data_IF_831881602132
#
_entry.id   IF_831881602132
#
_cell.length_a   1.000
_cell.length_b   1.000
_cell.length_c   1.000
_cell.angle_alpha   90.00
_cell.angle_beta   90.00
_cell.angle_gamma   90.00
#
_symmetry.space_group_name_H-M   'P 1'
#
loop_
_entity.id
_entity.type
_entity.pdbx_description
1 polymer ?
#
# COMPACT_ATOMS: atom_id res chain seq x y z
N UNK A 1 7.05 121.28 -14.35
CA UNK A 1 8.42 121.17 -13.38
C UNK A 1 9.61 122.00 -13.85
N UNK A 2 10.02 122.07 -14.75
CA UNK A 2 11.49 123.22 -15.48
C UNK A 2 10.70 124.49 -14.86
N UNK A 3 9.48 125.06 -15.57
CA UNK A 3 9.05 126.27 -15.80
C UNK A 3 8.56 126.90 -14.34
N UNK A 4 7.92 126.03 -13.59
CA UNK A 4 7.16 126.29 -12.45
C UNK A 4 8.21 126.36 -11.58
N UNK A 5 9.58 126.02 -11.16
CA UNK A 5 10.82 126.09 -10.41
C UNK A 5 11.26 127.69 -11.35
N UNK A 6 11.58 127.72 -12.02
CA UNK A 6 12.25 128.84 -12.78
C UNK A 6 11.27 130.22 -12.20
N UNK A 7 9.95 129.95 -12.28
CA UNK A 7 8.59 130.90 -11.94
C UNK A 7 8.91 131.05 -10.17
N UNK A 8 9.12 130.01 -9.73
CA UNK A 8 9.15 130.33 -8.01
C UNK A 8 10.57 131.05 -7.99
N UNK A 9 12.01 130.45 -8.60
CA UNK A 9 13.00 131.24 -7.77
C UNK A 9 13.01 132.71 -8.64
N UNK A 10 12.43 133.02 -9.65
CA UNK A 10 12.32 134.50 -10.23
C UNK A 10 11.46 135.09 -9.07
N UNK A 11 10.33 134.62 -8.70
CA UNK A 11 9.53 135.41 -7.52
C UNK A 11 10.32 135.45 -6.04
N UNK A 12 11.23 134.47 -5.66
CA UNK A 12 11.71 134.37 -4.41
C UNK A 12 12.92 135.51 -4.63
N UNK A 13 13.44 135.60 -6.24
CA UNK A 13 14.51 136.71 -6.06
C UNK A 13 13.81 138.03 -6.02
N UNK A 14 12.71 138.13 -6.88
CA UNK A 14 11.66 139.37 -6.83
C UNK A 14 11.26 139.91 -4.92
N UNK A 15 10.97 139.22 -4.36
CA UNK A 15 10.94 139.10 -2.83
C UNK A 15 12.06 139.39 -2.11
N UNK A 16 13.43 138.70 -2.32
CA UNK A 16 14.50 139.43 -1.66
C UNK A 16 14.89 140.55 -2.11
N UNK A 17 14.86 141.31 -3.60
CA UNK A 17 15.41 142.25 -4.02
C UNK A 17 14.53 143.18 -3.44
N UNK A 18 13.18 143.14 -2.77
CA UNK A 18 12.47 144.20 -2.31
C UNK A 18 12.80 144.35 -0.80
N UNK A 19 13.44 143.38 -0.21
CA UNK A 19 14.19 143.22 1.13
C UNK A 19 15.24 144.14 1.66
N UNK A 20 15.66 144.17 1.03
CA UNK A 20 16.93 145.44 0.97
C UNK A 20 16.68 146.96 1.11
N UNK A 21 17.27 147.14 2.20
CA UNK A 21 17.22 148.87 2.53
C UNK A 21 16.30 149.51 1.34
N UNK A 22 15.34 150.21 1.43
CA UNK A 22 15.30 151.36 0.36
C UNK A 22 16.55 152.50 0.69
N UNK A 23 16.87 152.69 -0.06
CA UNK A 23 17.89 153.67 -0.41
C UNK A 23 16.47 155.03 0.24
N UNK A 24 17.20 156.06 1.45
CA UNK A 24 16.34 156.79 1.81
C UNK A 24 16.72 157.87 0.40
N UNK A 25 15.59 158.30 -0.41
CA UNK A 25 15.60 159.30 -1.20
C UNK A 25 16.06 161.03 -1.04
N UNK A 26 17.00 161.70 -1.51
CA UNK A 26 17.59 162.57 -1.01
C UNK A 26 17.51 163.77 -0.55
N UNK A 27 17.79 164.19 0.32
CA UNK A 27 17.72 166.18 0.65
C UNK A 27 18.99 166.14 1.37
N UNK A 28 19.94 166.56 0.36
CA UNK A 28 21.36 167.09 0.65
C UNK A 28 21.74 168.46 -0.34
N UNK A 29 21.03 169.27 -0.16
CA UNK A 29 22.16 170.40 -1.15
C UNK A 29 23.03 171.21 -0.19
N UNK A 30 23.21 170.59 0.61
CA UNK A 30 24.79 171.17 1.33
C UNK A 30 25.71 170.40 2.25
N UNK A 31 26.22 169.69 1.15
CA UNK A 31 27.43 168.95 1.76
C UNK A 31 28.70 168.67 0.41
N UNK A 32 29.63 168.83 1.22
CA UNK A 32 30.73 169.08 0.40
C UNK A 32 31.17 167.34 -0.43
N UNK A 33 31.77 167.43 -1.59
CA UNK A 33 32.00 166.37 -2.78
C UNK A 33 32.73 165.05 -1.96
N UNK A 34 33.56 165.25 -0.43
CA UNK A 34 34.41 164.42 0.28
C UNK A 34 33.38 163.93 1.10
N UNK A 35 31.92 164.51 1.55
CA UNK A 35 31.31 163.90 2.71
C UNK A 35 30.36 163.11 1.77
N UNK A 36 29.83 162.71 0.88
CA UNK A 36 28.72 162.55 -0.03
C UNK A 36 29.58 160.82 -0.46
N UNK A 37 31.07 161.11 -1.02
CA UNK A 37 31.57 159.90 -0.99
C UNK A 37 31.90 158.75 -0.22
N UNK A 38 32.36 159.71 1.34
CA UNK A 38 31.95 158.58 2.55
C UNK A 38 30.67 158.23 2.80
N UNK A 39 29.58 158.93 2.47
CA UNK A 39 27.92 158.29 2.73
C UNK A 39 27.95 156.48 1.82
N UNK A 40 27.93 157.22 0.51
CA UNK A 40 27.91 156.16 -0.70
C UNK A 40 29.33 155.19 -0.10
N UNK A 41 30.26 155.25 0.07
CA UNK A 41 31.30 154.32 0.70
C UNK A 41 30.42 153.55 2.26
N UNK A 42 29.64 154.01 2.86
CA UNK A 42 29.04 153.59 3.64
C UNK A 42 27.70 152.71 3.16
N UNK A 43 27.29 153.34 2.58
CA UNK A 43 25.71 152.06 1.68
C UNK A 43 26.62 151.20 1.21
N UNK A 44 27.32 151.26 0.72
CA UNK A 44 27.96 150.07 -0.18
C UNK A 44 28.36 149.20 0.88
N UNK A 45 29.37 149.87 1.71
CA UNK A 45 29.47 148.44 2.94
C UNK A 45 28.55 148.31 3.77
N UNK A 46 27.24 148.82 3.72
CA UNK A 46 25.88 148.26 4.51
C UNK A 46 25.42 147.12 3.33
N UNK A 47 25.20 147.59 2.24
CA UNK A 47 24.97 146.61 1.05
C UNK A 47 25.68 145.56 1.28
N UNK A 48 27.34 145.26 1.14
CA UNK A 48 28.06 144.87 1.01
C UNK A 48 27.93 143.96 2.34
N UNK A 49 27.55 143.88 3.39
CA UNK A 49 27.30 143.55 4.90
C UNK A 49 26.04 142.60 4.61
N UNK A 50 25.13 143.16 3.76
CA UNK A 50 23.91 142.55 3.91
C UNK A 50 23.94 141.59 2.53
N UNK A 51 24.77 141.15 1.85
CA UNK A 51 24.88 140.32 0.56
C UNK A 51 25.89 139.39 1.50
N UNK A 52 26.54 139.74 2.13
CA UNK A 52 27.37 138.83 2.67
C UNK A 52 26.58 137.96 3.85
N UNK A 53 25.95 138.54 4.30
CA UNK A 53 24.59 137.99 5.52
C UNK A 53 23.84 136.97 4.67
N UNK A 54 23.45 137.15 3.55
CA UNK A 54 22.56 136.35 2.95
C UNK A 54 22.94 135.15 2.10
N UNK A 55 24.54 135.68 1.94
CA UNK A 55 25.10 134.11 1.07
C UNK A 55 25.63 133.41 2.44
N UNK A 56 26.03 133.75 3.41
CA UNK A 56 26.34 133.24 4.64
C UNK A 56 24.45 132.18 5.19
N UNK A 57 23.91 132.85 4.76
CA UNK A 57 22.40 132.21 5.44
C UNK A 57 21.79 130.95 3.95
N UNK A 58 22.73 130.89 2.90
CA UNK A 58 21.93 130.61 2.20
C UNK A 58 23.05 129.56 1.86
N UNK A 59 24.14 129.85 2.30
CA UNK A 59 25.39 128.66 2.60
C UNK A 59 25.19 127.82 3.72
N UNK A 60 24.68 128.08 4.66
CA UNK A 60 24.23 127.53 6.15
C UNK A 60 22.96 126.74 5.84
N UNK A 61 21.97 127.01 4.78
CA UNK A 61 20.96 126.12 4.59
C UNK A 61 21.26 125.14 3.51
N UNK A 62 22.26 125.51 2.17
CA UNK A 62 22.44 124.72 1.46
C UNK A 62 23.20 123.37 1.92
N UNK A 63 24.07 123.50 3.17
CA UNK A 63 24.87 122.62 4.24
C UNK A 63 23.71 121.82 4.90
N UNK A 64 22.54 122.86 5.17
CA UNK A 64 21.76 121.98 6.15
C UNK A 64 20.45 120.63 5.35
N UNK A 65 20.70 121.47 4.15
CA UNK A 65 19.69 120.17 3.08
C UNK A 65 20.82 119.66 2.70
N UNK A 66 22.21 119.84 2.23
CA UNK A 66 22.82 118.30 2.27
C UNK A 66 22.92 117.63 2.76
N UNK A 67 23.28 117.88 4.41
CA UNK A 67 23.04 117.05 5.95
C UNK A 67 21.91 116.13 5.32
N UNK A 68 20.44 117.25 5.43
CA UNK A 68 19.53 116.55 5.18
C UNK A 68 19.02 115.03 3.97
N UNK A 69 19.87 114.98 2.75
CA UNK A 69 19.70 114.31 1.63
C UNK A 69 20.83 113.40 2.31
N UNK A 70 22.33 113.44 3.00
CA UNK A 70 22.76 112.20 3.19
C UNK A 70 22.21 111.61 4.16
N UNK A 71 21.00 112.72 5.31
CA UNK A 71 20.47 111.53 6.33
C UNK A 71 19.80 110.43 5.40
N UNK A 72 19.19 110.94 4.76
CA UNK A 72 18.00 110.19 3.75
C UNK A 72 18.46 109.23 2.92
N UNK A 73 19.68 109.59 2.52
CA UNK A 73 20.52 108.45 1.59
C UNK A 73 20.77 107.20 2.79
N UNK A 74 21.10 107.86 3.63
CA UNK A 74 22.03 106.50 4.62
C UNK A 74 20.50 105.87 5.45
N UNK A 75 19.45 106.49 5.53
CA UNK A 75 18.46 105.81 5.79
C UNK A 75 17.79 104.40 4.66
N UNK A 76 17.46 105.43 3.86
CA UNK A 76 17.40 104.44 2.65
C UNK A 76 18.23 103.23 2.66
N UNK A 77 19.65 103.37 2.64
CA UNK A 77 20.32 102.33 2.59
C UNK A 77 20.25 101.26 3.67
N UNK A 78 19.98 101.67 5.15
CA UNK A 78 19.94 101.15 6.08
C UNK A 78 18.68 100.39 5.94
N UNK A 79 17.68 100.85 5.45
CA UNK A 79 15.80 100.20 4.65
C UNK A 79 16.38 98.71 4.16
N UNK A 80 17.41 99.03 2.93
CA UNK A 80 17.93 98.07 2.16
C UNK A 80 18.51 96.84 3.02
N UNK A 81 19.38 97.19 3.53
CA UNK A 81 20.12 96.35 3.83
C UNK A 81 19.23 95.57 5.47
N UNK A 82 17.95 96.63 5.57
CA UNK A 82 17.23 95.60 6.72
C UNK A 82 16.01 94.36 5.90
N UNK A 83 15.86 94.97 4.56
CA UNK A 83 14.76 94.33 4.18
C UNK A 83 15.61 92.90 3.47
N UNK A 84 17.12 92.97 2.85
CA UNK A 84 17.82 92.32 2.66
C UNK A 84 18.18 90.93 3.86
N UNK A 85 18.41 91.53 4.90
CA UNK A 85 18.57 90.49 6.24
C UNK A 85 16.90 90.18 6.53
N UNK A 86 15.53 90.43 6.35
CA UNK A 86 14.85 90.45 6.17
C UNK A 86 14.46 89.07 5.22
N UNK A 87 14.03 88.73 4.25
CA UNK A 87 14.23 88.37 3.10
C UNK A 87 15.25 87.05 3.15
N UNK A 88 16.72 87.30 3.29
CA UNK A 88 17.48 86.07 4.01
C UNK A 88 16.54 85.57 5.14
N UNK A 89 15.65 85.68 6.14
CA UNK A 89 16.05 85.38 7.57
C UNK A 89 14.13 84.67 6.71
N UNK A 90 13.48 84.65 6.32
CA UNK A 90 11.96 84.57 5.37
C UNK A 90 12.24 83.35 4.89
N UNK A 91 13.44 83.61 3.74
CA UNK A 91 14.07 82.60 3.11
C UNK A 91 14.96 81.10 4.10
N UNK A 92 15.56 81.42 5.04
CA UNK A 92 15.92 80.58 5.89
C UNK A 92 15.06 79.54 7.01
N UNK A 93 13.83 80.49 7.47
CA UNK A 93 12.66 80.18 8.17
C UNK A 93 12.08 79.24 7.51
N UNK A 94 11.74 79.06 6.57
CA UNK A 94 11.03 78.69 5.39
C UNK A 94 11.70 77.46 5.30
N UNK A 95 13.38 77.85 4.97
CA UNK A 95 13.97 76.42 4.68
C UNK A 95 14.15 75.30 5.94
N UNK A 96 14.48 76.16 7.19
CA UNK A 96 13.88 75.29 8.67
C UNK A 96 12.75 74.62 8.75
N UNK A 97 11.54 75.42 8.24
CA UNK A 97 10.13 74.33 8.48
C UNK A 97 9.93 73.69 7.54
N UNK A 98 10.52 73.42 6.03
CA UNK A 98 10.40 72.50 5.41
C UNK A 98 11.37 71.44 5.38
N UNK A 99 12.32 71.61 6.67
CA UNK A 99 13.53 70.70 6.20
C UNK A 99 12.83 69.58 7.59
N UNK A 100 12.11 70.38 9.03
CA UNK A 100 11.14 69.84 9.95
C UNK A 100 10.11 69.37 9.21
N UNK A 101 9.04 69.83 8.42
CA UNK A 101 8.31 68.54 8.02
C UNK A 101 8.45 67.69 7.06
N UNK A 102 9.55 67.69 6.08
CA UNK A 102 10.37 66.17 5.49
C UNK A 102 10.92 65.36 6.78
N UNK A 103 11.90 66.09 8.09
CA UNK A 103 11.86 65.19 9.02
C UNK A 103 11.13 64.38 9.67
N UNK A 104 9.85 64.96 10.01
CA UNK A 104 8.56 64.28 10.42
C UNK A 104 7.48 63.63 9.59
N UNK A 105 7.49 63.79 8.72
CA UNK A 105 7.22 62.96 7.34
C UNK A 105 7.45 61.47 7.21
N UNK A 106 9.04 61.53 7.18
CA UNK A 106 9.69 60.65 7.41
C UNK A 106 10.18 59.88 8.34
N UNK A 107 9.79 60.34 9.77
CA UNK A 107 9.72 59.96 11.01
C UNK A 107 8.49 58.89 10.95
N UNK A 108 7.44 59.56 10.67
CA UNK A 108 5.64 59.23 10.66
C UNK A 108 5.76 58.20 9.64
N UNK A 109 6.62 58.05 8.33
CA UNK A 109 6.46 56.59 7.87
C UNK A 109 7.45 55.71 7.91
N UNK A 110 8.30 55.99 8.39
CA UNK A 110 9.16 55.02 9.23
C UNK A 110 8.74 54.25 10.88
N UNK A 111 8.08 54.83 11.61
CA UNK A 111 7.21 54.52 12.68
C UNK A 111 6.31 53.67 11.93
N UNK A 112 5.38 53.91 10.92
CA UNK A 112 4.28 53.35 10.36
C UNK A 112 5.21 51.79 10.19
N UNK A 113 6.01 51.81 9.28
CA UNK A 113 6.31 50.88 9.06
C UNK A 113 6.72 49.67 9.89
N UNK A 114 7.87 50.41 10.56
CA UNK A 114 7.87 49.88 12.10
C UNK A 114 6.73 49.00 12.84
N UNK A 115 5.47 49.71 12.81
CA UNK A 115 4.48 49.27 13.33
C UNK A 115 3.66 48.22 12.74
N UNK A 116 3.67 47.99 11.63
CA UNK A 116 3.23 46.64 10.86
C UNK A 116 4.28 45.70 10.88
N UNK A 117 5.35 45.88 11.21
CA UNK A 117 5.96 44.91 11.41
C UNK A 117 6.13 43.87 13.14
N UNK A 118 6.05 44.83 14.06
CA UNK A 118 5.56 45.12 14.96
C UNK A 118 4.06 44.18 15.42
N UNK A 119 3.19 44.12 14.39
CA UNK A 119 2.19 43.18 14.34
C UNK A 119 2.25 42.07 14.03
N UNK A 120 2.89 41.93 12.80
CA UNK A 120 3.34 41.16 12.31
C UNK A 120 4.29 39.47 13.14
N UNK A 121 5.19 40.33 13.87
CA UNK A 121 6.14 39.52 14.86
C UNK A 121 5.01 38.98 16.06
N UNK A 122 4.26 40.18 16.15
CA UNK A 122 3.32 39.70 17.43
C UNK A 122 2.34 38.30 17.38
N UNK A 123 2.02 38.50 16.04
CA UNK A 123 1.30 37.49 15.51
C UNK A 123 1.61 35.99 15.19
N UNK A 124 2.75 36.00 14.78
CA UNK A 124 3.68 34.55 14.88
C UNK A 124 4.47 34.53 15.99
N UNK A 125 4.56 35.23 16.78
CA UNK A 125 4.76 34.83 17.90
C UNK A 125 3.81 34.16 18.95
N UNK A 126 2.59 34.96 18.62
CA UNK A 126 1.27 33.92 19.43
C UNK A 126 0.83 32.87 18.52
N UNK A 127 1.51 32.57 17.29
CA UNK A 127 1.24 31.40 16.69
C UNK A 127 2.44 30.47 17.31
N UNK A 128 3.57 30.68 17.56
CA UNK A 128 4.73 29.82 18.19
C UNK A 128 3.95 29.37 19.82
N UNK A 129 4.13 30.17 20.27
CA UNK A 129 3.69 29.69 21.34
C UNK A 129 1.95 28.86 21.87
N UNK A 130 1.38 29.19 20.81
CA UNK A 130 0.32 27.62 21.13
C UNK A 130 0.96 26.96 20.23
N UNK A 131 1.50 26.78 18.96
CA UNK A 131 1.99 25.48 18.70
C UNK A 131 3.10 24.92 19.80
N UNK A 132 3.86 25.53 20.70
CA UNK A 132 4.51 25.45 21.67
C UNK A 132 3.96 24.58 22.24
N UNK A 133 2.39 25.24 23.37
CA UNK A 133 1.64 24.58 24.23
C UNK A 133 0.69 23.78 23.85
N UNK A 134 0.84 22.76 22.55
CA UNK A 134 -0.05 22.17 22.11
C UNK A 134 1.49 20.81 21.97
N UNK A 135 2.48 20.81 21.79
CA UNK A 135 3.71 20.12 21.75
C UNK A 135 3.70 19.95 23.44
N UNK A 136 3.71 21.08 24.61
CA UNK A 136 4.40 20.95 25.33
C UNK A 136 3.05 19.56 26.46
N UNK A 137 1.46 20.73 26.34
CA UNK A 137 0.61 19.08 26.65
C UNK A 137 0.74 17.78 26.24
N UNK A 138 1.22 17.85 24.77
CA UNK A 138 1.35 16.11 24.32
C UNK A 138 2.63 15.33 24.97
N UNK A 139 3.74 16.25 25.29
CA UNK A 139 4.64 15.75 26.16
C UNK A 139 4.30 15.53 27.26
N UNK A 140 3.54 16.47 27.80
CA UNK A 140 2.94 16.09 29.43
C UNK A 140 1.73 14.76 29.94
N UNK A 141 1.25 14.51 28.48
CA UNK A 141 0.56 13.67 28.69
C UNK A 141 1.23 11.85 28.40
N UNK A 142 2.33 12.28 27.54
CA UNK A 142 3.34 10.88 26.99
C UNK A 142 4.06 10.85 28.62
N UNK A 143 4.48 11.98 29.80
CA UNK A 143 5.19 11.32 30.75
C UNK A 143 5.11 10.66 31.45
N UNK A 144 3.77 10.05 31.33
CA UNK A 144 3.73 8.76 32.28
C UNK A 144 3.90 8.02 31.58
N UNK A 145 4.06 7.43 30.41
CA UNK A 145 4.85 6.22 29.96
C UNK A 145 6.53 6.34 30.25
N UNK A 146 6.65 7.37 30.06
CA UNK A 146 8.11 7.46 30.47
C UNK A 146 8.51 7.48 32.16
N UNK A 147 7.65 7.83 33.05
CA UNK A 147 7.80 7.72 34.19
C UNK A 147 7.33 6.04 34.42
N UNK A 148 6.58 5.48 33.92
CA UNK A 148 6.35 4.18 34.10
C UNK A 148 8.07 3.26 33.42
N UNK A 149 8.35 3.53 32.14
CA UNK A 149 9.29 3.29 31.73
C UNK A 149 10.38 2.99 33.23
N UNK A 150 10.79 4.27 33.84
CA UNK A 150 11.70 4.53 34.32
C UNK A 150 11.40 3.85 35.67
N UNK A 151 10.27 3.08 36.26
CA UNK A 151 10.49 2.68 37.50
C UNK A 151 10.47 1.33 36.98
N UNK A 152 9.75 0.91 36.00
CA UNK A 152 10.39 -0.59 35.48
C UNK A 152 11.78 -0.81 35.43
N UNK A 153 12.75 0.35 34.85
CA UNK A 153 14.03 -0.03 34.83
C UNK A 153 14.70 -0.15 35.93
N UNK A 154 14.29 0.95 37.13
CA UNK A 154 14.63 0.69 37.86
C UNK A 154 14.42 -0.60 39.04
N UNK A 155 13.25 -1.70 38.61
CA UNK A 155 13.35 -2.54 39.28
C UNK A 155 13.76 -3.74 38.33
N UNK A 156 14.18 -3.77 37.42
CA UNK A 156 14.93 -4.87 36.48
C UNK A 156 16.16 -4.90 36.51
N UNK A 157 17.03 -3.94 36.51
CA UNK A 157 18.54 -3.35 36.37
C UNK A 157 19.08 -3.96 35.28
N UNK A 158 18.37 -4.64 34.16
CA UNK A 158 18.73 -4.59 33.17
C UNK A 158 19.37 -3.86 32.22
N UNK A 159 18.79 -2.70 32.28
CA UNK A 159 18.79 -1.64 31.00
C UNK A 159 19.25 -0.54 32.52
N UNK A 160 20.38 0.48 31.24
CA UNK A 160 20.33 1.95 31.88
C UNK A 160 20.05 2.59 31.61
N UNK A 161 19.18 3.02 30.15
CA UNK A 161 18.41 3.52 30.35
C UNK A 161 17.15 3.14 29.10
N UNK A 162 15.61 3.69 28.74
CA UNK A 162 14.87 3.86 28.54
C UNK A 162 15.06 3.28 26.56
N UNK A 163 16.02 3.95 26.12
CA UNK A 163 16.64 3.87 24.50
C UNK A 163 16.68 2.08 24.71
N UNK A 164 17.62 1.71 25.53
CA UNK A 164 18.18 0.49 25.54
C UNK A 164 17.53 -0.32 25.46
N UNK A 165 16.17 -0.47 26.34
CA UNK A 165 14.93 -1.42 26.44
C UNK A 165 14.19 -1.26 25.37
N UNK A 166 14.34 -0.33 24.74
CA UNK A 166 13.41 -0.15 23.85
C UNK A 166 14.02 -0.54 22.15
N UNK A 167 14.93 -0.14 21.77
CA UNK A 167 15.77 -0.83 20.91
C UNK A 167 16.21 -2.11 21.00
N UNK A 168 16.30 -3.21 22.40
CA UNK A 168 16.46 -4.64 23.02
C UNK A 168 14.66 -4.85 22.70
N UNK A 169 13.94 -4.54 22.52
CA UNK A 169 11.83 -4.75 22.47
C UNK A 169 12.16 -4.92 20.70
N UNK A 170 12.42 -3.54 19.75
CA UNK A 170 12.69 -3.96 18.76
C UNK A 170 13.25 -4.72 17.95
N UNK A 171 14.89 -5.63 18.32
CA UNK A 171 15.35 -6.11 17.64
C UNK A 171 14.62 -7.18 18.07
N UNK A 172 14.53 -7.65 18.88
CA UNK A 172 13.14 -8.96 19.63
C UNK A 172 12.20 -8.82 18.54
N UNK A 173 11.32 -7.70 18.29
CA UNK A 173 10.30 -7.61 17.38
C UNK A 173 10.32 -8.09 16.36
N UNK A 174 11.93 -7.69 15.68
CA UNK A 174 12.33 -7.69 14.32
C UNK A 174 12.71 -9.68 13.77
N UNK A 175 13.54 -9.55 15.09
CA UNK A 175 13.66 -11.37 14.92
C UNK A 175 12.42 -11.93 14.96
N UNK A 176 11.39 -11.82 15.93
CA UNK A 176 10.21 -12.59 16.04
C UNK A 176 9.90 -12.93 14.25
N UNK A 177 9.72 -11.61 13.69
CA UNK A 177 9.53 -11.65 12.74
C UNK A 177 9.39 -12.47 11.82
N UNK A 178 11.26 -12.67 11.22
CA UNK A 178 12.05 -12.99 10.47
C UNK A 178 11.52 -14.66 10.92
N UNK A 179 11.96 -15.10 12.01
CA UNK A 179 11.59 -16.53 13.03
C UNK A 179 10.30 -17.21 12.23
N UNK A 180 9.17 -16.55 12.52
CA UNK A 180 7.84 -17.18 12.11
C UNK A 180 7.86 -17.09 10.72
N UNK A 181 8.52 -16.08 9.59
CA UNK A 181 8.28 -16.43 8.28
C UNK A 181 9.66 -17.74 7.93
N UNK A 182 10.84 -17.84 9.07
CA UNK A 182 11.19 -19.40 8.21
C UNK A 182 10.84 -20.05 8.81
N UNK A 183 9.50 -20.65 9.81
CA UNK A 183 9.16 -21.42 10.59
C UNK A 183 7.74 -21.69 9.67
N UNK A 184 7.14 -20.98 8.86
CA UNK A 184 6.21 -20.84 7.74
C UNK A 184 6.47 -21.77 6.50
N UNK A 185 7.99 -20.89 5.91
CA UNK A 185 8.69 -22.06 4.84
C UNK A 185 9.16 -22.96 5.03
N UNK A 186 9.61 -23.79 6.60
CA UNK A 186 10.08 -24.89 7.03
C UNK A 186 8.44 -25.36 7.08
N UNK A 187 7.15 -25.14 7.63
CA UNK A 187 6.10 -25.69 7.83
C UNK A 187 5.44 -26.14 6.13
N UNK A 188 5.95 -25.32 5.47
CA UNK A 188 4.71 -25.64 3.62
C UNK A 188 6.10 -26.38 3.23
N UNK A 189 7.90 -26.15 3.41
CA UNK A 189 8.11 -27.73 2.82
C UNK A 189 8.16 -29.01 3.50
N UNK A 190 7.91 -29.02 4.88
CA UNK A 190 6.89 -30.39 5.73
C UNK A 190 5.98 -31.20 4.92
N UNK A 191 5.25 -30.04 4.81
CA UNK A 191 3.89 -30.48 4.05
C UNK A 191 4.33 -30.49 2.77
N UNK A 192 4.98 -30.65 1.93
CA UNK A 192 5.22 -30.92 0.11
C UNK A 192 6.00 -31.80 0.15
N UNK A 193 6.69 -32.33 1.48
CA UNK A 193 7.44 -33.69 1.43
C UNK A 193 6.42 -34.83 1.94
N UNK A 194 5.37 -34.92 2.81
CA UNK A 194 4.60 -35.29 3.05
C UNK A 194 3.18 -35.49 2.26
N UNK A 195 3.37 -34.71 0.98
CA UNK A 195 2.32 -34.80 0.11
C UNK A 195 3.24 -35.68 -0.47
N UNK A 196 4.16 -35.31 -0.97
CA UNK A 196 4.78 -36.39 -1.50
C UNK A 196 5.15 -37.28 -1.24
N UNK A 197 5.20 -38.15 -0.01
CA UNK A 197 5.25 -39.34 0.47
C UNK A 197 4.04 -39.93 0.12
N UNK A 198 2.42 -39.23 0.72
CA UNK A 198 1.51 -39.45 0.60
C UNK A 198 1.10 -39.98 -0.88
N UNK A 199 1.22 -39.44 -2.16
CA UNK A 199 1.34 -39.54 -3.60
C UNK A 199 2.20 -41.41 -3.91
N UNK A 200 3.39 -41.20 -3.18
CA UNK A 200 4.18 -42.60 -3.55
C UNK A 200 3.30 -43.63 -2.71
N UNK A 201 3.08 -43.83 -1.54
CA UNK A 201 2.33 -44.65 -0.80
C UNK A 201 0.58 -44.94 -1.55
N UNK A 202 0.30 -44.01 -2.06
CA UNK A 202 -1.28 -44.13 -2.88
C UNK A 202 -0.74 -44.95 -4.08
N UNK A 203 0.43 -44.72 -4.82
CA UNK A 203 1.04 -45.67 -5.65
C UNK A 203 1.46 -46.73 -5.43
N UNK A 204 1.96 -46.79 -4.38
CA UNK A 204 2.14 -48.18 -4.07
C UNK A 204 1.18 -49.47 -3.56
N UNK A 205 -0.10 -48.65 -2.73
CA UNK A 205 -0.78 -49.45 -2.92
C UNK A 205 -1.83 -49.67 -3.24
N UNK A 206 -1.89 -48.80 -4.41
CA UNK A 206 -2.76 -49.25 -5.93
C UNK A 206 -1.88 -50.38 -7.20
N UNK A 207 -0.53 -50.20 -6.98
CA UNK A 207 0.49 -51.29 -7.27
C UNK A 207 0.10 -52.44 -6.80
N UNK A 208 0.01 -52.77 -5.41
CA UNK A 208 -0.22 -53.77 -4.53
C UNK A 208 -1.99 -54.27 -5.11
N UNK A 209 -2.66 -53.40 -4.99
CA UNK A 209 -4.12 -53.85 -5.33
C UNK A 209 -4.17 -54.77 -6.66
N UNK A 210 -3.57 -54.06 -7.53
CA UNK A 210 -3.06 -54.45 -8.98
C UNK A 210 -2.63 -56.28 -8.92
N UNK A 211 -1.94 -56.07 -8.04
CA UNK A 211 -1.31 -57.32 -8.19
C UNK A 211 -2.41 -58.68 -7.30
N UNK A 212 -2.93 -57.81 -6.12
CA UNK A 212 -3.73 -59.09 -5.24
C UNK A 212 -4.97 -59.21 -6.43
N UNK A 213 -5.43 -58.54 -7.17
CA UNK A 213 -6.47 -58.51 -8.61
C UNK A 213 -6.21 -59.43 -9.12
N UNK A 214 -5.12 -59.48 -9.85
CA UNK A 214 -4.09 -60.34 -11.02
C UNK A 214 -4.04 -61.96 -9.83
N UNK A 215 -3.78 -61.65 -9.22
CA UNK A 215 -3.49 -63.01 -8.07
C UNK A 215 -5.05 -63.73 -8.08
N UNK A 216 -5.92 -63.13 -7.37
CA UNK A 216 -7.05 -63.72 -7.42
C UNK A 216 -7.95 -64.29 -8.75
N UNK A 217 -7.71 -63.24 -9.99
CA UNK A 217 -8.06 -63.57 -11.33
C UNK A 217 -7.21 -64.94 -11.45
N UNK A 218 -5.72 -65.56 -11.26
CA UNK A 218 -5.28 -66.19 -11.68
C UNK A 218 -5.78 -68.13 -10.74
N UNK A 219 -5.69 -67.19 -9.48
CA UNK A 219 -6.31 -68.47 -8.78
C UNK A 219 -7.57 -68.73 -8.77
N UNK A 220 -8.85 -67.89 -9.97
CA UNK A 220 -9.80 -68.24 -10.15
C UNK A 220 -9.29 -69.62 -11.62
N UNK A 221 -8.69 -68.72 -12.40
CA UNK A 221 -8.49 -70.27 -13.21
C UNK A 221 -7.56 -71.62 -13.00
N UNK A 222 -7.24 -71.21 -11.89
CA UNK A 222 -6.34 -72.46 -11.60
C UNK A 222 -7.55 -73.12 -10.97
N UNK A 223 -8.18 -73.08 -10.20
CA UNK A 223 -9.72 -73.35 -9.74
C UNK A 223 -10.14 -74.11 -10.95
N UNK A 224 -10.50 -73.46 -11.48
CA UNK A 224 -11.33 -73.92 -12.82
C UNK A 224 -10.47 -75.04 -13.29
N UNK A 225 -9.41 -74.85 -14.01
CA UNK A 225 -8.83 -76.04 -14.27
C UNK A 225 -8.83 -76.95 -13.66
N UNK A 226 -8.38 -77.39 -11.98
CA UNK A 226 -8.34 -78.06 -10.94
C UNK A 226 -10.41 -79.09 -11.27
N UNK A 227 -10.77 -78.33 -11.46
CA UNK A 227 -12.32 -78.99 -11.36
C UNK A 227 -12.61 -79.04 -12.60
N UNK A 228 -11.79 -79.09 -13.74
CA UNK A 228 -11.99 -79.90 -15.31
C UNK A 228 -11.23 -80.72 -15.06
N UNK A 229 -9.85 -80.84 -14.42
CA UNK A 229 -9.32 -82.27 -13.81
C UNK A 229 -9.96 -83.03 -13.31
N UNK A 230 -10.70 -82.58 -12.16
CA UNK A 230 -10.84 -83.64 -11.32
C UNK A 230 -12.45 -84.20 -11.90
N UNK A 231 -13.39 -83.44 -13.02
CA UNK A 231 -14.06 -84.10 -13.57
C UNK A 231 -13.81 -85.43 -14.60
N UNK A 232 -12.78 -84.82 -15.27
CA UNK A 232 -12.23 -86.08 -15.95
C UNK A 232 -11.40 -86.94 -15.66
N UNK A 233 -10.66 -87.04 -14.58
CA UNK A 233 -10.51 -88.38 -13.43
C UNK A 233 -11.74 -88.96 -13.04
N UNK A 234 -13.04 -88.41 -12.95
CA UNK A 234 -14.11 -89.02 -12.38
C UNK A 234 -14.27 -89.84 -13.46
N UNK A 235 -14.74 -89.38 -14.47
CA UNK A 235 -14.80 -90.18 -15.69
C UNK A 235 -14.19 -91.02 -16.11
N UNK A 236 -12.52 -90.93 -16.14
CA UNK A 236 -11.44 -91.81 -16.11
C UNK A 236 -11.91 -92.95 -15.14
N UNK A 237 -12.37 -93.14 -13.90
CA UNK A 237 -12.04 -94.25 -12.93
C UNK A 237 -13.40 -94.62 -13.15
N UNK A 238 -14.62 -93.93 -13.96
CA UNK A 238 -15.87 -94.58 -14.04
C UNK A 238 -15.71 -95.24 -15.34
N UNK A 239 -14.83 -94.89 -16.79
CA UNK A 239 -14.62 -96.06 -17.53
C UNK A 239 -13.78 -97.14 -17.14
N UNK A 240 -12.83 -97.28 -15.85
CA UNK A 240 -11.84 -97.84 -15.58
C UNK A 240 -12.45 -99.03 -14.73
N UNK A 241 -13.54 -98.77 -13.99
CA UNK A 241 -14.26 -99.10 -13.48
C UNK A 241 -15.32 -100.16 -14.53
N UNK A 242 -16.01 -99.31 -15.11
CA UNK A 242 -16.89 -100.07 -16.19
C UNK A 242 -15.81 -101.73 -17.12
N UNK A 243 -14.53 -100.84 -17.48
CA UNK A 243 -13.70 -101.81 -18.26
C UNK A 243 -13.69 -103.04 -17.22
N UNK A 244 -13.08 -103.04 -15.94
CA UNK A 244 -12.84 -104.08 -15.20
C UNK A 244 -14.00 -104.45 -14.81
N UNK A 245 -15.52 -104.46 -14.25
CA UNK A 245 -16.15 -105.50 -14.42
C UNK A 245 -16.76 -105.87 -15.59
N UNK A 246 -16.13 -105.03 -16.76
CA UNK A 246 -16.86 -106.29 -17.91
C UNK A 246 -15.34 -107.06 -18.40
N UNK A 247 -14.36 -107.06 -17.67
CA UNK A 247 -13.29 -107.79 -17.35
C UNK A 247 -13.69 -109.11 -16.99
N UNK A 248 -14.46 -109.34 -15.90
CA UNK A 248 -14.82 -109.56 -14.47
C UNK A 248 -16.03 -110.86 -15.26
N UNK A 249 -16.92 -110.08 -15.82
CA UNK A 249 -17.99 -110.07 -16.38
C UNK A 249 -17.48 -111.73 -17.87
N UNK A 250 -16.24 -110.95 -18.35
CA UNK A 250 -15.84 -112.01 -19.33
C UNK A 250 -15.21 -112.68 -19.15
N UNK A 251 -14.59 -113.27 -17.44
CA UNK A 251 -13.75 -114.55 -16.93
C UNK A 251 -14.78 -115.09 -16.26
N UNK A 252 -15.94 -114.37 -15.82
CA UNK A 252 -17.26 -115.33 -15.65
C UNK A 252 -17.65 -116.24 -15.78
N UNK A 253 -18.24 -115.73 -17.03
CA UNK A 253 -18.68 -116.59 -18.45
C UNK A 253 -17.68 -117.47 -19.09
N UNK A 254 -16.44 -117.04 -19.56
CA UNK A 254 -15.10 -118.16 -19.35
C UNK A 254 -15.12 -119.43 -18.63
N UNK A 255 -15.07 -118.91 -17.33
CA UNK A 255 -14.94 -120.00 -16.41
C UNK A 255 -16.70 -121.07 -16.78
N UNK A 256 -17.10 -120.15 -16.64
CA UNK A 256 -18.82 -121.19 -16.73
C UNK A 256 -18.81 -121.91 -17.79
N UNK A 257 -18.11 -121.04 -19.31
CA UNK A 257 -18.66 -122.42 -20.83
C UNK A 257 -17.25 -122.96 -20.36
N UNK A 258 -15.52 -122.96 -19.67
CA UNK A 258 -15.10 -124.22 -19.33
C UNK A 258 -15.39 -125.45 -18.43
N UNK A 259 -16.36 -124.97 -17.12
CA UNK A 259 -16.78 -125.48 -16.14
C UNK A 259 -17.50 -126.54 -17.40
N UNK A 260 -18.65 -126.34 -17.84
CA UNK A 260 -19.72 -127.00 -18.63
C UNK A 260 -18.78 -127.58 -19.74
N UNK A 261 -17.70 -127.49 -20.26
CA UNK A 261 -17.17 -128.03 -21.37
C UNK A 261 -16.51 -129.38 -20.46
N UNK A 262 -15.92 -128.83 -18.81
CA UNK A 262 -15.51 -130.48 -18.64
C UNK A 262 -16.03 -131.22 -18.40
N UNK A 263 -17.58 -130.58 -17.44
CA UNK A 263 -18.78 -131.41 -17.29
C UNK A 263 -19.14 -132.44 -18.78
N UNK A 264 -19.30 -131.77 -19.77
CA UNK A 264 -19.68 -132.75 -20.74
C UNK A 264 -18.64 -133.80 -21.03
N UNK A 265 -17.26 -133.55 -21.60
CA UNK A 265 -16.50 -134.19 -21.83
C UNK A 265 -16.16 -135.53 -20.68
N UNK A 266 -16.54 -134.82 -19.14
CA UNK A 266 -16.09 -135.85 -18.39
C UNK A 266 -17.28 -136.94 -18.52
N UNK A 267 -18.47 -136.45 -18.41
CA UNK A 267 -19.80 -137.06 -18.67
C UNK A 267 -19.93 -138.34 -19.77
N UNK A 268 -18.99 -138.11 -21.02
CA UNK A 268 -19.33 -138.03 -22.23
C UNK A 268 -17.88 -139.08 -22.58
N UNK A 269 -17.38 -138.89 -21.81
CA UNK A 269 -15.61 -139.58 -22.26
C UNK A 269 -14.78 -139.17 -22.95
N UNK A 270 -14.74 -138.09 -23.88
CA UNK A 270 -14.76 -137.81 -24.62
C UNK A 270 -13.07 -136.72 -24.25
N UNK A 271 -12.09 -137.65 -24.92
CA UNK A 271 -10.60 -137.07 -24.70
C UNK A 271 -10.72 -136.11 -26.02
N UNK A 272 -10.69 -134.35 -26.02
CA UNK A 272 -10.26 -133.41 -26.52
C UNK A 272 -9.46 -132.34 -25.95
N UNK A 273 -8.51 -132.44 -26.82
CA UNK A 273 -7.21 -130.98 -26.81
C UNK A 273 -7.99 -129.88 -27.33
N UNK A 274 -8.42 -129.00 -26.25
CA UNK A 274 -9.02 -127.83 -26.74
C UNK A 274 -8.15 -127.32 -25.81
N UNK A 275 -7.44 -125.85 -25.95
CA UNK A 275 -6.51 -124.91 -25.55
C UNK A 275 -7.59 -123.97 -24.65
N UNK A 276 -7.25 -123.80 -23.00
CA UNK A 276 -7.72 -123.29 -21.63
C UNK A 276 -8.49 -121.97 -22.45
N UNK A 277 -8.12 -121.20 -23.01
CA UNK A 277 -7.92 -119.64 -23.57
C UNK A 277 -8.69 -119.49 -24.82
N UNK A 278 -9.25 -120.59 -25.51
CA UNK A 278 -10.01 -120.73 -26.19
C UNK A 278 -11.79 -121.48 -26.52
N UNK A 279 -12.73 -119.92 -25.87
CA UNK A 279 -14.15 -120.11 -25.21
C UNK A 279 -15.12 -120.19 -26.07
N UNK A 280 -14.75 -120.21 -27.69
CA UNK A 280 -15.75 -120.37 -28.45
C UNK A 280 -15.40 -122.05 -28.94
N UNK A 281 -14.41 -122.32 -28.94
CA UNK A 281 -13.96 -123.41 -29.29
C UNK A 281 -15.01 -124.72 -28.52
N UNK A 282 -14.90 -124.56 -26.78
CA UNK A 282 -15.12 -125.13 -25.89
C UNK A 282 -16.84 -125.14 -25.81
N UNK A 283 -17.27 -123.52 -26.18
CA UNK A 283 -19.52 -123.66 -26.28
C UNK A 283 -19.52 -124.53 -27.38
N UNK A 284 -18.99 -124.40 -28.81
CA UNK A 284 -19.03 -124.87 -29.91
C UNK A 284 -18.99 -126.64 -29.35
N UNK A 285 -18.77 -127.09 -28.85
CA UNK A 285 -18.33 -128.21 -28.05
C UNK A 285 -19.66 -128.81 -27.10
N UNK A 286 -19.69 -128.13 -26.30
CA UNK A 286 -20.72 -128.28 -25.54
C UNK A 286 -22.17 -127.93 -26.30
N UNK A 287 -22.50 -127.17 -27.14
CA UNK A 287 -23.60 -127.19 -27.94
C UNK A 287 -23.51 -128.03 -29.28
N UNK A 288 -22.45 -128.59 -30.03
CA UNK A 288 -22.94 -130.13 -30.07
C UNK A 288 -23.28 -131.12 -29.66
N UNK A 289 -22.58 -131.01 -28.12
CA UNK A 289 -23.20 -132.36 -27.08
C UNK A 289 -24.47 -132.33 -26.93
N UNK A 290 -24.79 -131.06 -26.75
CA UNK A 290 -26.54 -130.71 -26.37
C UNK A 290 -27.35 -131.07 -27.78
N UNK A 291 -26.72 -130.70 -28.99
CA UNK A 291 -27.67 -131.10 -30.13
C UNK A 291 -27.49 -132.16 -30.86
N UNK A 292 -26.33 -133.34 -29.90
CA UNK A 292 -26.30 -134.69 -30.30
C UNK A 292 -27.32 -135.26 -28.75
N UNK A 293 -27.01 -134.82 -27.51
CA UNK A 293 -28.11 -135.07 -26.75
C UNK A 293 -29.63 -134.70 -26.92
N UNK A 294 -30.19 -133.99 -27.39
CA UNK A 294 -31.09 -133.94 -27.83
C UNK A 294 -31.69 -134.41 -29.37
N UNK A 295 -30.72 -134.99 -29.83
CA UNK A 295 -30.99 -135.90 -31.10
C UNK A 295 -31.66 -136.85 -30.83
N UNK A 296 -31.05 -137.73 -29.52
CA UNK A 296 -30.70 -138.15 -28.91
C UNK A 296 -32.01 -139.11 -28.51
N UNK A 297 -33.09 -138.03 -27.67
CA UNK A 297 -34.06 -137.61 -26.86
C UNK A 297 -35.33 -137.46 -27.59
N UNK A 298 -35.41 -137.76 -28.87
CA UNK A 298 -36.15 -137.77 -29.99
C UNK A 298 -36.60 -138.93 -30.03
N UNK A 299 -37.49 -139.44 -29.09
CA UNK A 299 -38.68 -140.55 -29.39
C UNK A 299 -39.29 -140.91 -27.66
N UNK A 300 -40.51 -140.91 -27.91
CA UNK A 300 -41.70 -140.16 -26.75
C UNK A 300 -42.48 -141.23 -25.42
N UNK A 301 -41.83 -140.89 -24.38
CA UNK A 301 -43.32 -141.45 -23.71
C UNK A 301 -43.56 -140.49 -22.16
N UNK A 302 -44.53 -139.46 -21.76
CA UNK A 302 -45.27 -139.30 -20.82
C UNK A 302 -45.48 -140.49 -19.94
N UNK A 303 -46.27 -140.16 -19.02
CA UNK A 303 -46.06 -138.77 -17.82
C UNK A 303 -46.45 -139.32 -16.47
N UNK A 304 -46.56 -138.29 -15.51
CA UNK A 304 -46.65 -137.68 -14.32
C UNK A 304 -46.40 -136.15 -13.89
N UNK A 305 -46.67 -135.56 -13.02
CA UNK A 305 -48.06 -135.77 -12.34
C UNK A 305 -47.67 -135.18 -11.00
N UNK A 306 -47.62 -133.47 -10.67
CA UNK A 306 -48.16 -133.03 -9.22
C UNK A 306 -47.33 -132.95 -8.41
N UNK A 307 -46.56 -132.30 -7.33
CA UNK A 307 -47.29 -131.13 -6.85
C UNK A 307 -46.26 -129.96 -5.62
N UNK A 308 -46.49 -128.91 -5.72
CA UNK A 308 -46.91 -127.95 -4.76
C UNK A 308 -45.47 -127.95 -3.23
N UNK A 309 -45.04 -126.66 -3.05
CA UNK A 309 -45.11 -125.96 -1.72
C UNK A 309 -44.14 -124.97 -2.22
N UNK A 310 -44.69 -123.26 -2.01
CA UNK A 310 -45.06 -122.26 -1.20
C UNK A 310 -43.86 -122.30 0.07
N UNK A 311 -43.96 -120.99 0.16
CA UNK A 311 -44.04 -120.08 1.22
C UNK A 311 -42.81 -119.00 1.29
N UNK A 312 -43.81 -117.52 1.47
CA UNK A 312 -43.01 -116.90 2.58
C UNK A 312 -41.82 -116.01 2.35
N UNK A 313 -41.96 -114.31 2.14
CA UNK A 313 -42.71 -113.62 3.21
C UNK A 313 -41.97 -112.40 3.74
N UNK A 314 -42.65 -110.80 3.92
CA UNK A 314 -42.23 -109.70 4.47
C UNK A 314 -40.66 -109.48 4.16
N UNK A 315 -40.71 -108.14 3.80
CA UNK A 315 -41.02 -106.49 4.17
C UNK A 315 -40.47 -106.04 5.18
N UNK A 316 -39.77 -104.93 5.03
CA UNK A 316 -39.58 -103.77 6.02
C UNK A 316 -39.26 -102.13 5.30
N UNK A 317 -40.26 -101.67 5.12
CA UNK A 317 -40.67 -100.43 5.78
C UNK A 317 -39.76 -99.00 5.67
N UNK A 318 -39.89 -98.02 5.80
CA UNK A 318 -39.60 -96.40 5.38
C UNK A 318 -39.12 -95.29 6.36
N UNK A 319 -38.44 -94.81 6.27
CA UNK A 319 -38.84 -93.22 6.95
C UNK A 319 -38.18 -92.13 5.50
N UNK A 320 -38.38 -91.07 5.21
CA UNK A 320 -39.56 -90.22 6.40
C UNK A 320 -38.87 -88.57 5.85
N UNK A 321 -39.46 -87.85 4.99
CA UNK A 321 -39.45 -86.58 5.23
C UNK A 321 -38.61 -85.49 5.58
N UNK A 322 -37.89 -84.30 4.53
CA UNK A 322 -37.71 -82.95 5.69
C UNK A 322 -38.02 -82.16 4.05
N UNK A 323 -38.37 -81.21 3.80
CA UNK A 323 -38.69 -80.17 3.17
C UNK A 323 -38.48 -79.25 4.10
N UNK A 324 -38.09 -78.19 3.61
CA UNK A 324 -38.33 -76.28 3.54
C UNK A 324 -37.08 -75.84 2.02
N UNK A 325 -37.65 -75.37 0.86
CA UNK A 325 -38.38 -74.25 1.26
C UNK A 325 -37.01 -72.68 0.98
N UNK A 326 -37.54 -72.10 0.16
CA UNK A 326 -36.31 -70.64 -0.47
C UNK A 326 -36.46 -69.10 0.10
N UNK A 327 -35.24 -68.88 0.42
CA UNK A 327 -35.00 -67.49 0.60
C UNK A 327 -33.57 -66.87 -0.68
N UNK A 328 -34.07 -66.29 -1.76
CA UNK A 328 -34.01 -64.76 -1.64
C UNK A 328 -32.77 -64.18 -1.09
N UNK A 329 -31.96 -63.48 -1.71
CA UNK A 329 -32.26 -62.59 -2.52
C UNK A 329 -30.37 -62.27 -3.55
N UNK A 330 -30.33 -61.36 -4.38
CA UNK A 330 -29.10 -61.42 -5.03
C UNK A 330 -28.26 -60.32 -4.35
N UNK A 331 -27.06 -60.33 -4.44
CA UNK A 331 -26.44 -58.86 -4.52
C UNK A 331 -25.36 -58.34 -5.92
N UNK A 332 -26.32 -57.63 -6.56
CA UNK A 332 -25.35 -56.36 -7.20
C UNK A 332 -24.21 -55.24 -6.21
N UNK A 333 -23.62 -55.10 -7.14
CA UNK A 333 -22.02 -54.11 -6.79
C UNK A 333 -23.19 -52.39 -7.15
N UNK A 334 -22.19 -51.78 -6.79
CA UNK A 334 -21.33 -51.33 -7.22
C UNK A 334 -20.39 -51.78 -5.44
#
# INVERSE_FOLDING_TARGET
>A
MASELDEYVRAAFRDKLLLLPKMPEREDDYLTSAARLLEKKREMEEVEQALLAQREEFQVKMESLQQRREELEHKEEQLKEAFFKFDKFLKENDAKRHRALRKASGERLQAARSNVEAIHLRQEIARLLRERDKLQRRLEANDIFRSYLQTVIEKTEQFQEIKEMIDRVRTLVATQAVLVQRELGSREQVEEEHAQLQRYLEESNNKVLQCNNRLAELQTQLEQARVRVHQWESKWTEIQTTAAKKTLELGQIKMAALNLFQMVTKQMKLQVDIPLEDTEAQLDKVLLCMTDLMAISVVPRQPCGWVKASRDGKRFQVPGIATPSPWTKPWQGP
#
